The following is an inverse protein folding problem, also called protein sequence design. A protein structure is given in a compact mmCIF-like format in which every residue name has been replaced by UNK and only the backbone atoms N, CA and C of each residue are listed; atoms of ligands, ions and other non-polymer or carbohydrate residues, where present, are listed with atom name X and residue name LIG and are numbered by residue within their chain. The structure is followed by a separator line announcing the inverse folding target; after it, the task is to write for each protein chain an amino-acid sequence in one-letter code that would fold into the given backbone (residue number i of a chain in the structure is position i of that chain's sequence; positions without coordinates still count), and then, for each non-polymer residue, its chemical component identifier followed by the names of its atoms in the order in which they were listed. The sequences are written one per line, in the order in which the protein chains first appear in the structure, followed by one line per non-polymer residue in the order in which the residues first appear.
data_IF_697499636141
#
_entry.id   IF_697499636141
#
_cell.length_a   1.000
_cell.length_b   1.000
_cell.length_c   1.000
_cell.angle_alpha   90.00
_cell.angle_beta   90.00
_cell.angle_gamma   90.00
#
_symmetry.space_group_name_H-M   'P 1'
#
loop_
_entity.id
_entity.type
_entity.pdbx_description
1 polymer ?
#
# COMPACT_ATOMS: atom_id res chain seq x y z
N UNK A 1 18.00 13.88 -21.75
CA UNK A 1 17.90 13.37 -20.53
C UNK A 1 17.13 13.40 -19.53
N UNK A 2 16.28 12.68 -19.44
CA UNK A 2 14.79 12.52 -18.11
C UNK A 2 15.35 12.94 -17.26
N UNK A 3 14.44 14.20 -16.49
CA UNK A 3 14.69 14.07 -14.82
C UNK A 3 13.67 12.98 -14.79
N UNK A 4 14.66 12.06 -13.51
CA UNK A 4 13.70 10.83 -13.00
C UNK A 4 13.62 11.76 -11.80
N UNK A 5 11.73 11.55 -11.48
CA UNK A 5 11.24 12.77 -10.63
C UNK A 5 11.59 12.15 -9.25
N UNK A 6 12.10 12.30 -8.16
CA UNK A 6 12.61 11.80 -6.99
C UNK A 6 10.98 11.83 -6.56
N UNK A 7 10.31 11.18 -6.34
CA UNK A 7 9.42 11.10 -4.99
C UNK A 7 10.27 11.31 -3.77
N UNK A 8 9.65 12.13 -3.60
CA UNK A 8 10.06 12.30 -2.19
C UNK A 8 9.39 12.43 -1.21
N UNK A 9 9.48 12.13 0.09
CA UNK A 9 8.75 11.29 1.43
C UNK A 9 6.87 12.13 1.37
N UNK A 10 6.97 12.89 0.69
CA UNK A 10 5.52 13.91 0.75
C UNK A 10 4.63 13.20 -0.34
N UNK A 11 4.94 12.61 -0.99
CA UNK A 11 4.44 12.26 -2.35
C UNK A 11 4.00 10.25 -2.10
N UNK A 12 4.57 9.69 -1.19
CA UNK A 12 4.49 8.62 -1.27
C UNK A 12 3.37 7.87 -0.45
N UNK A 13 2.45 8.31 -0.67
CA UNK A 13 0.82 8.23 -0.48
C UNK A 13 0.05 8.75 -1.60
N UNK A 14 0.82 9.37 -2.75
CA UNK A 14 -0.28 9.73 -3.69
C UNK A 14 -0.56 8.55 -4.26
N UNK A 15 -1.92 8.39 -5.14
CA UNK A 15 -2.41 7.42 -5.41
C UNK A 15 -1.50 6.48 -6.46
N UNK A 16 -1.18 7.30 -7.49
CA UNK A 16 -0.29 6.69 -8.81
C UNK A 16 0.66 6.12 -8.38
N UNK A 17 1.56 6.82 -7.41
CA UNK A 17 2.90 6.19 -6.42
C UNK A 17 2.71 4.71 -5.88
N UNK A 18 1.71 4.53 -5.24
CA UNK A 18 1.18 2.76 -4.31
C UNK A 18 0.50 1.87 -5.55
N UNK A 19 -0.09 2.56 -6.70
CA UNK A 19 -0.07 1.81 -7.99
C UNK A 19 1.01 1.95 -8.38
N UNK A 20 1.71 2.57 -8.71
CA UNK A 20 2.94 2.11 -9.44
C UNK A 20 4.09 1.10 -8.83
N UNK A 21 4.17 1.71 -7.48
CA UNK A 21 4.80 0.50 -6.47
C UNK A 21 4.59 -0.91 -6.63
N UNK A 22 3.17 -1.01 -6.00
CA UNK A 22 2.78 -2.06 -6.10
C UNK A 22 2.87 -3.13 -7.53
N UNK A 23 2.81 -2.36 -8.26
CA UNK A 23 2.69 -3.26 -10.14
C UNK A 23 4.20 -3.34 -9.96
N UNK A 24 4.93 -2.77 -9.95
CA UNK A 24 6.50 -3.19 -9.92
C UNK A 24 6.69 -4.21 -8.88
N UNK A 25 6.42 -4.94 -8.35
CA UNK A 25 6.25 -5.73 -6.82
C UNK A 25 5.75 -6.80 -8.06
N UNK A 26 4.82 -6.73 -8.98
CA UNK A 26 3.77 -7.59 -9.57
C UNK A 26 2.95 -8.33 -8.37
N UNK A 27 2.29 -7.15 -7.65
CA UNK A 27 1.49 -7.52 -6.60
C UNK A 27 0.06 -7.94 -7.16
N UNK A 28 -0.88 -8.52 -6.39
CA UNK A 28 -2.72 -8.20 -6.41
C UNK A 28 -2.78 -7.15 -5.59
N UNK A 29 -3.94 -6.32 -5.73
CA UNK A 29 -4.79 -5.27 -4.51
C UNK A 29 -4.51 -6.26 -3.43
N UNK A 30 -5.13 -7.55 -3.19
CA UNK A 30 -5.58 -8.09 -1.96
C UNK A 30 -4.23 -8.20 -1.78
N UNK A 31 -2.86 -8.19 -1.84
CA UNK A 31 -2.10 -8.90 -1.79
C UNK A 31 -1.20 -7.85 -0.91
N UNK A 32 -1.52 -6.78 -1.46
CA UNK A 32 -0.45 -5.28 -1.56
C UNK A 32 -1.11 -4.91 0.04
N UNK A 33 -2.37 -4.69 -0.23
CA UNK A 33 -3.34 -3.95 0.62
C UNK A 33 -3.56 -5.09 2.05
N UNK A 34 -3.89 -6.25 1.99
CA UNK A 34 -3.55 -7.09 3.27
C UNK A 34 -2.88 -6.90 4.15
N UNK A 35 -1.53 -6.33 3.73
CA UNK A 35 -0.58 -6.20 4.80
C UNK A 35 -0.91 -5.16 5.66
N UNK A 36 -1.91 -4.10 5.22
CA UNK A 36 -2.26 -3.18 6.30
C UNK A 36 -3.53 -2.77 6.88
N UNK A 37 -4.02 -4.52 6.57
CA UNK A 37 -5.42 -4.52 6.98
C UNK A 37 -7.00 -4.03 6.20
N UNK A 38 -6.32 -3.85 5.14
CA UNK A 38 -7.09 -3.07 3.96
C UNK A 38 -7.49 -4.33 2.85
N UNK A 39 -9.15 -4.10 2.96
CA UNK A 39 -9.45 -5.44 2.15
C UNK A 39 -9.72 -4.69 -0.06
N UNK A 40 -9.10 -6.03 -0.33
CA UNK A 40 -8.99 -5.42 -1.91
C UNK A 40 -9.83 -4.26 -2.39
N UNK A 41 -11.15 -4.07 -2.50
CA UNK A 41 -12.29 -3.16 -2.51
C UNK A 41 -11.96 -1.71 -1.79
N UNK A 42 -12.06 -1.84 -0.81
CA UNK A 42 -11.22 -0.16 -0.17
C UNK A 42 -9.56 -0.04 -0.46
N UNK A 43 -8.95 -0.87 -0.87
CA UNK A 43 -7.43 -0.80 -1.71
C UNK A 43 -8.00 0.13 -3.37
N UNK A 44 -8.58 -0.58 -3.84
CA UNK A 44 -8.76 0.00 -5.14
C UNK A 44 -9.31 1.29 -5.18
N UNK A 45 -9.96 1.70 -3.96
CA UNK A 45 -10.16 3.12 -4.37
C UNK A 45 -9.18 4.20 -3.58
N UNK A 46 -8.58 3.42 -2.61
CA UNK A 46 -7.28 4.28 -2.26
C UNK A 46 -6.91 4.73 -3.62
N UNK A 47 -6.08 3.56 -4.14
CA UNK A 47 -5.30 3.74 -5.54
C UNK A 47 -6.17 4.52 -6.89
N UNK A 48 -7.47 5.16 -6.01
CA UNK A 48 -8.60 6.31 -7.13
C UNK A 48 -8.55 7.49 -6.88
N UNK A 49 -7.70 7.85 -5.31
CA UNK A 49 -7.81 8.60 -5.03
C UNK A 49 -8.57 9.39 -3.79
N UNK A 50 -9.40 8.06 -3.67
CA UNK A 50 -10.30 8.38 -2.25
C UNK A 50 -9.36 8.22 -0.96
N UNK A 51 -10.15 9.61 0.19
CA UNK A 51 -9.21 9.77 1.21
C UNK A 51 -8.88 8.29 1.83
N UNK A 52 -7.31 8.58 2.37
CA UNK A 52 -7.18 7.08 3.16
C UNK A 52 -6.97 7.99 4.91
N UNK A 53 -8.08 6.53 5.71
CA UNK A 53 -7.40 6.77 6.95
C UNK A 53 -6.14 6.87 7.55
N UNK A 54 -5.90 8.16 8.49
CA UNK A 54 -4.60 8.30 8.75
C UNK A 54 -4.30 7.25 9.98
N UNK A 55 -4.35 5.97 10.32
CA UNK A 55 -3.69 4.67 11.02
C UNK A 55 -3.56 3.88 9.56
N UNK A 56 -4.15 4.21 8.24
CA UNK A 56 -3.03 3.39 6.79
C UNK A 56 -2.40 4.17 6.42
N UNK A 57 -2.08 5.40 6.86
CA UNK A 57 -1.76 6.38 6.13
C UNK A 57 0.38 6.06 6.67
N UNK A 58 -0.25 5.82 7.92
CA UNK A 58 1.07 6.12 8.76
C UNK A 58 1.73 4.78 8.63
N UNK A 59 1.06 3.77 8.65
CA UNK A 59 1.67 2.21 8.20
C UNK A 59 2.37 2.34 7.27
N UNK A 60 2.14 2.62 6.20
CA UNK A 60 2.75 2.96 4.48
C UNK A 60 3.73 3.88 4.65
N UNK A 61 3.86 4.95 5.20
CA UNK A 61 4.83 5.75 5.88
C UNK A 61 6.10 5.05 6.21
N UNK A 62 5.70 4.43 7.32
CA UNK A 62 6.70 3.33 8.13
C UNK A 62 7.11 2.66 6.95
N UNK A 63 6.29 1.26 6.38
CA UNK A 63 6.44 0.68 5.49
C UNK A 63 8.04 1.11 4.31
N UNK A 64 7.23 2.10 3.64
CA UNK A 64 8.23 2.84 2.66
C UNK A 64 9.55 3.67 2.84
N UNK A 65 9.58 3.78 4.57
CA UNK A 65 10.84 4.13 5.36
C UNK A 65 11.48 3.27 5.60
N UNK A 66 11.48 1.93 5.41
CA UNK A 66 11.89 0.73 5.98
C UNK A 66 11.91 0.87 7.47
N UNK A 67 10.91 1.88 8.62
CA UNK A 67 10.70 1.40 9.75
C UNK A 67 10.10 -0.04 10.03
N UNK A 68 9.50 -0.32 9.64
CA UNK A 68 8.47 -1.55 9.32
C UNK A 68 8.76 -2.55 8.25
N UNK A 69 8.40 -3.87 8.20
CA UNK A 69 8.92 -4.59 7.34
C UNK A 69 7.60 -5.66 7.16
N UNK A 70 7.34 -6.87 6.04
CA UNK A 70 6.78 -7.85 5.95
C UNK A 70 6.22 -8.41 7.18
N UNK A 71 7.30 -8.71 7.71
CA UNK A 71 7.01 -9.28 9.26
C UNK A 71 6.72 -8.69 9.99
N UNK A 72 6.57 -7.38 10.76
CA UNK A 72 6.23 -6.66 11.17
C UNK A 72 4.33 -6.44 10.83
N UNK A 73 4.18 -6.50 9.76
CA UNK A 73 3.15 -6.62 9.32
C UNK A 73 1.58 -7.52 9.41
N UNK A 74 2.61 -8.94 9.56
CA UNK A 74 1.97 -10.13 9.74
C UNK A 74 1.65 -10.94 8.28
N UNK A 75 2.72 -10.36 7.30
CA UNK A 75 2.74 -11.00 6.12
C UNK A 75 2.46 -11.85 5.97
N UNK A 76 1.23 -12.94 6.71
CA UNK A 76 0.97 -14.53 6.66
C UNK A 76 -0.57 -14.43 6.49
N UNK A 77 -0.89 -14.87 5.55
CA UNK A 77 -2.09 -15.80 4.86
C UNK A 77 -3.43 -15.62 5.57
N UNK A 78 -3.93 -15.02 5.19
CA UNK A 78 -5.48 -14.88 5.48
C UNK A 78 -6.30 -15.80 4.78
N UNK A 79 -5.91 -17.48 5.00
CA UNK A 79 -7.10 -18.29 4.92
C UNK A 79 -8.05 -18.26 5.95
N UNK A 80 -9.32 -17.83 5.53
CA UNK A 80 -10.55 -17.62 6.23
C UNK A 80 -10.83 -16.56 7.14
N UNK A 81 -11.26 -15.18 5.96
CA UNK A 81 -11.92 -14.31 6.46
C UNK A 81 -12.77 -13.50 5.24
N UNK A 82 -13.23 -14.14 4.05
CA UNK A 82 -14.33 -14.14 3.21
C UNK A 82 -15.89 -14.54 3.23
N UNK A 83 -16.55 -14.15 4.01
CA UNK A 83 -17.89 -14.16 3.70
C UNK A 83 -19.07 -12.91 3.92
N UNK A 84 -19.60 -13.00 2.74
CA UNK A 84 -20.37 -12.09 2.24
C UNK A 84 -19.74 -11.04 1.15
#
# INVERSE_FOLDING_TARGET
MGQAQQITQQDALAPDVLRTFRKKQRESQSRFWSRFGVTQSRGSRFEMGTEMPPTVAILIKLYFAGVITDRDLGGIHWQVIQGD
#
